data_IF_864141810151
#
_entry.id   IF_864141810151
#
_cell.length_a   1.000
_cell.length_b   1.000
_cell.length_c   1.000
_cell.angle_alpha   90.00
_cell.angle_beta   90.00
_cell.angle_gamma   90.00
#
_symmetry.space_group_name_H-M   'P 1'
#
loop_
_entity.id
_entity.type
_entity.pdbx_description
1 polymer ?
#
# COMPACT_ATOMS: atom_id res chain seq x y z
N UNK A 1 11.76 -11.62 -28.29
CA UNK A 1 12.51 -11.87 -27.16
C UNK A 1 12.17 -10.87 -26.17
N UNK A 2 11.46 -11.23 -25.08
CA UNK A 2 10.68 -10.76 -24.34
C UNK A 2 10.89 -9.97 -23.23
N UNK A 3 10.30 -8.67 -23.37
CA UNK A 3 10.37 -7.83 -22.24
C UNK A 3 9.54 -8.38 -21.02
N UNK A 4 9.84 -8.93 -20.25
CA UNK A 4 9.22 -9.45 -18.89
C UNK A 4 8.87 -8.26 -17.86
N UNK A 5 7.52 -8.40 -17.77
CA UNK A 5 7.20 -7.41 -16.47
C UNK A 5 8.26 -7.91 -15.52
N UNK A 6 9.03 -6.38 -15.29
CA UNK A 6 9.98 -6.02 -14.07
C UNK A 6 8.91 -6.47 -13.00
N UNK A 7 8.77 -7.58 -12.37
CA UNK A 7 8.47 -8.53 -11.28
C UNK A 7 9.66 -7.36 -10.27
N UNK A 8 8.72 -7.04 -9.52
CA UNK A 8 9.26 -5.94 -8.24
C UNK A 8 9.84 -7.18 -7.57
N UNK A 9 11.26 -6.81 -7.16
CA UNK A 9 12.14 -8.10 -6.53
C UNK A 9 11.81 -8.01 -5.46
N UNK A 10 10.95 -8.90 -5.03
CA UNK A 10 11.02 -9.17 -3.64
C UNK A 10 11.65 -9.03 -2.81
N UNK A 11 12.13 -8.67 -2.03
CA UNK A 11 13.08 -7.79 -0.94
C UNK A 11 13.84 -9.52 -0.15
N UNK A 12 14.85 -9.80 -0.06
CA UNK A 12 15.43 -11.24 0.30
C UNK A 12 14.68 -11.64 2.28
N UNK A 13 14.86 -10.78 2.78
CA UNK A 13 13.95 -10.96 4.20
C UNK A 13 12.68 -11.19 3.94
N UNK A 14 11.81 -10.49 3.53
CA UNK A 14 10.52 -11.04 2.31
C UNK A 14 10.31 -12.67 2.23
N UNK A 15 11.35 -12.85 1.19
CA UNK A 15 11.31 -14.30 0.58
C UNK A 15 12.02 -15.44 1.69
N UNK A 16 12.82 -14.64 2.49
CA UNK A 16 12.91 -15.73 3.88
C UNK A 16 11.78 -15.96 4.60
N UNK A 17 11.16 -15.21 4.61
CA UNK A 17 9.93 -15.53 5.76
C UNK A 17 9.30 -16.72 5.25
N UNK A 18 8.59 -16.32 3.76
CA UNK A 18 8.20 -17.01 3.15
C UNK A 18 8.54 -18.75 3.23
N UNK A 19 10.14 -18.76 2.84
CA UNK A 19 10.74 -19.87 3.10
C UNK A 19 10.21 -20.42 4.02
N UNK A 20 10.85 -20.23 5.37
CA UNK A 20 10.00 -20.46 6.89
C UNK A 20 8.82 -21.04 6.99
N UNK A 21 7.94 -20.12 6.32
CA UNK A 21 6.32 -20.35 6.44
C UNK A 21 6.24 -22.02 5.78
N UNK A 22 7.27 -22.13 4.50
CA UNK A 22 6.84 -23.21 3.49
C UNK A 22 7.32 -24.58 4.23
N UNK A 23 8.53 -23.48 4.67
CA UNK A 23 9.29 -25.25 5.22
C UNK A 23 8.63 -25.69 6.56
N UNK A 24 8.21 -25.09 6.87
CA UNK A 24 7.41 -25.18 8.22
C UNK A 24 5.67 -25.95 8.45
N UNK A 25 5.58 -25.45 7.35
CA UNK A 25 3.92 -25.81 6.61
C UNK A 25 3.12 -24.72 7.96
N UNK A 26 3.61 -23.30 8.01
CA UNK A 26 2.73 -22.53 9.13
C UNK A 26 1.54 -21.96 8.41
N UNK A 27 0.96 -21.47 9.15
CA UNK A 27 -0.31 -20.83 9.08
C UNK A 27 -1.15 -20.03 10.09
N UNK A 28 -1.25 -18.38 10.05
CA UNK A 28 -2.20 -17.74 10.74
C UNK A 28 -3.03 -18.37 11.80
N UNK A 29 -3.01 -18.10 12.64
CA UNK A 29 -1.85 -17.65 13.93
C UNK A 29 -0.78 -18.23 14.13
N UNK A 30 0.52 -17.68 13.52
CA UNK A 30 1.29 -18.52 13.98
C UNK A 30 1.93 -18.44 14.91
N UNK A 31 2.31 -19.69 15.85
CA UNK A 31 2.80 -19.80 17.01
C UNK A 31 4.42 -19.61 16.90
N UNK A 32 5.00 -18.24 16.91
CA UNK A 32 5.91 -17.24 17.02
C UNK A 32 7.30 -17.57 18.23
N UNK A 33 6.35 -17.96 19.46
CA UNK A 33 6.96 -17.96 20.80
C UNK A 33 7.93 -19.34 20.64
N UNK A 34 6.87 -20.58 19.46
CA UNK A 34 6.97 -21.91 19.51
C UNK A 34 8.50 -21.77 18.18
N UNK A 35 8.70 -20.54 17.17
CA UNK A 35 9.38 -20.86 16.42
C UNK A 35 11.08 -19.74 16.75
N UNK A 36 10.48 -19.32 17.20
CA UNK A 36 11.97 -18.74 18.14
C UNK A 36 12.53 -19.03 19.26
N UNK A 37 11.64 -20.24 20.21
CA UNK A 37 12.57 -21.41 20.85
C UNK A 37 13.16 -22.78 20.01
N UNK A 38 13.29 -22.19 18.43
CA UNK A 38 13.78 -23.28 18.03
C UNK A 38 15.53 -23.14 17.92
N UNK A 39 15.28 -21.42 17.76
CA UNK A 39 16.52 -21.03 17.24
C UNK A 39 17.17 -20.66 18.41
N UNK A 40 16.73 -19.82 19.30
CA UNK A 40 17.08 -19.41 20.85
C UNK A 40 16.70 -20.13 21.77
N UNK A 41 17.39 -19.54 23.22
CA UNK A 41 16.34 -19.60 24.56
C UNK A 41 15.47 -18.64 24.89
N UNK A 42 14.51 -18.66 25.32
CA UNK A 42 13.06 -17.29 25.33
C UNK A 42 12.97 -17.65 26.46
N UNK A 43 12.77 -15.92 27.40
CA UNK A 43 12.57 -15.79 28.54
C UNK A 43 11.77 -14.41 28.44
N UNK A 44 10.77 -14.21 29.09
CA UNK A 44 9.97 -13.12 29.86
C UNK A 44 9.81 -12.59 30.50
N UNK A 45 10.75 -11.32 30.87
CA UNK A 45 11.20 -10.76 32.21
C UNK A 45 11.05 -8.69 32.08
N UNK A 46 10.88 -8.50 32.82
CA UNK A 46 11.13 -7.36 33.30
C UNK A 46 12.44 -6.36 32.51
N UNK A 47 12.29 -5.62 31.18
CA UNK A 47 13.10 -4.76 31.04
C UNK A 47 13.89 -2.91 30.88
N UNK A 48 13.95 -2.48 30.58
CA UNK A 48 14.11 -1.05 31.24
C UNK A 48 12.88 -0.15 29.91
N UNK A 49 12.12 0.55 30.43
CA UNK A 49 11.59 1.55 30.00
C UNK A 49 11.75 1.89 28.39
N UNK A 50 11.33 1.84 27.02
CA UNK A 50 11.44 2.21 25.67
C UNK A 50 12.47 0.71 24.89
N UNK A 51 12.75 -0.26 25.43
CA UNK A 51 12.98 -1.59 25.16
C UNK A 51 11.87 -2.23 25.09
N UNK A 52 11.85 -3.24 24.12
CA UNK A 52 10.97 -4.34 23.85
C UNK A 52 11.08 -5.38 23.93
N UNK A 53 12.66 -5.85 23.77
CA UNK A 53 13.82 -7.52 23.78
C UNK A 53 15.32 -6.76 23.67
N UNK A 54 15.84 -7.84 24.79
CA UNK A 54 17.24 -7.80 24.23
C UNK A 54 17.37 -9.35 24.18
N UNK A 55 18.83 -9.30 22.81
CA UNK A 55 19.43 -9.96 22.44
C UNK A 55 20.47 -10.63 22.87
N UNK A 56 21.24 -11.81 23.23
CA UNK A 56 22.44 -11.98 24.45
C UNK A 56 23.09 -13.07 23.57
N UNK A 57 24.07 -13.25 23.07
CA UNK A 57 25.22 -14.28 22.55
C UNK A 57 24.43 -14.44 21.30
N UNK A 58 24.14 -13.59 20.50
CA UNK A 58 23.82 -14.07 19.09
C UNK A 58 24.86 -14.13 18.47
N UNK A 59 25.04 -15.00 17.29
CA UNK A 59 26.37 -15.75 16.41
C UNK A 59 27.92 -15.45 17.31
N UNK A 60 27.59 -15.89 18.49
CA UNK A 60 28.66 -16.14 19.66
C UNK A 60 28.52 -18.03 19.13
N UNK A 61 30.37 -18.16 19.31
CA UNK A 61 30.35 -19.78 18.18
C UNK A 61 30.32 -20.45 19.46
N UNK A 62 29.29 -21.50 19.41
CA UNK A 62 29.05 -22.39 20.26
C UNK A 62 28.11 -22.27 21.45
N UNK A 63 27.64 -21.49 21.36
CA UNK A 63 26.16 -20.63 22.17
C UNK A 63 25.25 -20.50 21.43
N UNK A 64 23.91 -20.56 22.05
CA UNK A 64 23.00 -21.10 21.67
C UNK A 64 22.65 -19.30 21.80
N UNK A 65 21.96 -18.39 21.35
CA UNK A 65 21.18 -16.98 21.42
C UNK A 65 19.96 -17.28 22.38
N UNK A 66 20.00 -16.15 23.42
CA UNK A 66 19.33 -15.58 24.23
C UNK A 66 18.41 -14.67 24.03
N UNK A 67 16.96 -14.35 23.83
CA UNK A 67 15.87 -13.77 23.31
C UNK A 67 14.98 -13.68 24.61
N UNK A 68 15.13 -12.02 25.27
CA UNK A 68 14.39 -11.78 26.60
C UNK A 68 13.64 -10.44 26.45
N UNK A 69 12.48 -10.74 26.09
CA UNK A 69 11.12 -10.03 25.68
C UNK A 69 10.42 -9.94 27.10
N UNK A 70 10.40 -8.08 27.15
CA UNK A 70 9.67 -7.40 28.08
C UNK A 70 8.22 -8.38 28.25
N UNK A 71 7.93 -8.53 29.53
CA UNK A 71 7.09 -8.96 29.85
C UNK A 71 6.16 -8.25 30.07
N UNK A 72 6.03 -7.23 30.14
CA UNK A 72 4.65 -6.02 30.54
C UNK A 72 4.08 -5.77 29.29
N UNK A 73 4.51 -5.55 27.81
CA UNK A 73 4.35 -5.59 26.74
C UNK A 73 2.57 -5.98 26.35
N UNK A 74 1.90 -5.54 25.89
CA UNK A 74 0.45 -6.09 25.28
C UNK A 74 1.04 -7.11 24.22
N UNK A 75 0.33 -8.74 24.53
CA UNK A 75 0.51 -9.33 23.71
C UNK A 75 0.87 -9.73 22.33
N UNK A 76 -0.17 -8.48 21.34
CA UNK A 76 0.10 -7.99 20.37
C UNK A 76 1.72 -7.90 19.80
N UNK A 77 2.18 -6.03 20.72
CA UNK A 77 3.30 -6.13 20.35
C UNK A 77 4.38 -7.62 21.24
N UNK A 78 4.64 -8.20 22.06
CA UNK A 78 5.52 -9.44 22.27
C UNK A 78 5.54 -9.63 20.77
N UNK A 79 4.28 -10.55 20.26
CA UNK A 79 3.92 -11.44 18.88
C UNK A 79 4.89 -10.66 18.03
N UNK A 80 4.99 -9.51 17.72
CA UNK A 80 5.40 -8.46 16.56
C UNK A 80 7.39 -8.82 16.74
N UNK A 81 7.24 -8.57 18.37
CA UNK A 81 8.43 -8.18 18.72
C UNK A 81 9.10 -9.52 18.45
N UNK A 82 8.68 -10.79 19.09
CA UNK A 82 9.30 -12.09 18.55
C UNK A 82 9.28 -12.46 17.02
N UNK A 83 8.87 -12.09 16.24
CA UNK A 83 9.13 -12.31 14.99
C UNK A 83 10.33 -10.91 14.59
N UNK A 84 10.39 -10.09 15.27
CA UNK A 84 11.34 -9.30 14.39
C UNK A 84 12.72 -9.61 15.03
N UNK A 85 12.60 -9.87 16.34
CA UNK A 85 13.88 -11.01 17.02
C UNK A 85 14.66 -11.95 16.08
N UNK A 86 13.31 -13.12 15.08
CA UNK A 86 13.37 -14.33 14.69
C UNK A 86 14.10 -13.58 13.57
N UNK A 87 14.15 -12.56 12.55
CA UNK A 87 14.17 -11.95 11.73
C UNK A 87 15.96 -12.08 12.14
N UNK A 88 16.03 -11.29 12.79
CA UNK A 88 17.70 -11.09 13.17
C UNK A 88 18.42 -12.41 13.53
N UNK A 89 17.85 -13.09 14.17
CA UNK A 89 18.34 -14.75 13.94
C UNK A 89 18.38 -15.03 12.97
N UNK A 90 17.82 -15.29 11.68
CA UNK A 90 17.57 -15.82 10.41
C UNK A 90 18.09 -15.26 9.57
N UNK A 91 18.20 -13.73 9.10
CA UNK A 91 18.58 -13.17 8.13
C UNK A 91 20.32 -13.33 8.28
N UNK A 92 20.73 -13.48 7.12
CA UNK A 92 22.69 -14.04 7.74
C UNK A 92 23.14 -12.71 7.53
N UNK A 93 23.17 -11.84 6.88
CA UNK A 93 23.91 -10.24 7.18
C UNK A 93 23.56 -9.87 8.25
N UNK A 94 22.20 -9.97 8.93
CA UNK A 94 22.22 -9.01 9.89
C UNK A 94 23.53 -9.98 10.97
N UNK A 95 24.50 -9.99 10.91
CA UNK A 95 25.90 -10.41 11.77
C UNK A 95 27.06 -8.91 11.91
N UNK A 96 26.34 -8.84 13.14
CA UNK A 96 27.78 -8.08 13.98
C UNK A 96 27.12 -6.28 14.32
N UNK A 97 25.82 -6.29 13.73
CA UNK A 97 25.67 -4.87 14.28
C UNK A 97 24.75 -4.86 15.09
N UNK A 98 24.35 -5.42 16.07
CA UNK A 98 23.56 -5.54 17.35
C UNK A 98 24.41 -4.97 18.62
N UNK A 99 24.67 -4.57 18.14
CA UNK A 99 24.92 -3.25 19.84
C UNK A 99 23.34 -3.47 20.21
N UNK A 100 23.53 -4.41 21.15
CA UNK A 100 22.88 -3.84 22.15
C UNK A 100 21.85 -2.40 22.08
N UNK A 101 20.55 -2.89 21.93
CA UNK A 101 19.47 -1.92 22.48
C UNK A 101 18.99 -1.24 23.70
N UNK A 102 20.33 -0.56 24.00
CA UNK A 102 20.77 0.23 25.13
C UNK A 102 20.93 1.69 24.20
N UNK A 103 20.04 2.66 24.13
CA UNK A 103 19.82 3.55 23.00
C UNK A 103 20.72 4.96 23.81
N UNK A 104 22.23 4.61 22.69
CA UNK A 104 22.68 6.03 23.15
C UNK A 104 22.88 6.53 21.19
N UNK A 105 21.90 7.36 20.70
CA UNK A 105 21.60 8.20 19.86
C UNK A 105 22.84 8.19 18.53
N UNK A 106 23.74 7.66 17.77
CA UNK A 106 23.92 8.18 16.59
C UNK A 106 23.20 7.31 15.20
N UNK A 107 22.08 7.99 14.26
CA UNK A 107 21.50 6.99 13.35
C UNK A 107 22.21 6.83 12.60
N UNK A 108 22.92 5.65 12.57
CA UNK A 108 23.59 4.89 11.79
C UNK A 108 22.91 4.58 10.56
N UNK A 109 23.04 4.88 9.40
CA UNK A 109 22.21 4.69 8.06
C UNK A 109 21.62 2.81 8.01
N UNK A 110 22.92 2.45 8.13
CA UNK A 110 23.30 0.62 8.16
C UNK A 110 22.25 -0.01 8.86
N UNK A 111 22.44 0.49 10.37
CA UNK A 111 20.90 0.00 11.63
C UNK A 111 19.88 0.26 11.24
N UNK A 112 19.33 1.57 10.58
CA UNK A 112 18.21 1.82 9.96
C UNK A 112 17.65 0.68 9.17
N UNK A 113 18.38 0.28 8.16
CA UNK A 113 18.03 -0.60 7.19
C UNK A 113 17.69 -2.15 7.55
N UNK A 114 18.65 -2.90 8.63
CA UNK A 114 18.30 -3.68 9.49
C UNK A 114 17.26 -4.07 10.44
N UNK A 115 17.26 -3.02 10.99
CA UNK A 115 15.67 -2.95 11.51
C UNK A 115 14.76 -2.84 10.47
N UNK A 116 14.58 -2.24 9.66
CA UNK A 116 13.31 -2.31 8.36
C UNK A 116 13.41 -3.40 7.70
N UNK A 117 14.54 -3.82 7.86
CA UNK A 117 14.33 -5.54 7.18
C UNK A 117 14.27 -6.67 8.10
N UNK A 118 14.06 -6.47 9.54
CA UNK A 118 13.58 -7.44 10.54
C UNK A 118 11.96 -7.40 10.67
N UNK A 119 11.57 -6.05 10.17
CA UNK A 119 10.41 -5.76 10.62
C UNK A 119 9.80 -5.81 9.57
N UNK A 120 10.22 -6.34 8.09
CA UNK A 120 9.44 -6.74 6.61
C UNK A 120 9.59 -7.81 7.18
N UNK A 121 10.56 -8.38 7.59
CA UNK A 121 10.55 -10.05 7.73
C UNK A 121 9.23 -10.68 8.62
N UNK A 122 9.14 -9.82 9.80
CA UNK A 122 7.83 -10.12 11.22
C UNK A 122 6.54 -10.07 10.56
N UNK A 123 6.76 -8.84 9.99
CA UNK A 123 5.38 -8.39 9.22
C UNK A 123 4.80 -9.71 7.91
N UNK A 124 6.21 -10.52 7.33
CA UNK A 124 5.45 -11.00 6.71
C UNK A 124 5.43 -12.52 7.40
N UNK A 125 6.07 -12.73 8.06
CA UNK A 125 6.06 -14.46 8.98
C UNK A 125 4.54 -13.76 9.61
N UNK A 126 3.87 -12.41 10.20
CA UNK A 126 3.01 -12.91 11.43
C UNK A 126 1.63 -12.93 10.13
N UNK A 127 1.68 -12.46 8.84
CA UNK A 127 0.61 -12.02 8.10
C UNK A 127 1.05 -12.13 6.74
N UNK A 128 1.23 -13.46 6.52
CA UNK A 128 2.04 -14.12 5.30
C UNK A 128 0.91 -13.85 3.78
N UNK A 129 1.31 -12.84 2.62
CA UNK A 129 1.30 -12.42 1.79
C UNK A 129 0.00 -13.49 0.99
N UNK A 130 0.44 -14.78 0.85
CA UNK A 130 0.05 -15.83 -0.20
C UNK A 130 -1.71 -15.64 0.96
N UNK A 131 -1.27 -16.13 2.26
CA UNK A 131 -2.19 -16.44 3.03
C UNK A 131 -3.48 -14.87 3.07
N UNK A 132 -2.86 -13.85 2.81
CA UNK A 132 -4.10 -12.92 2.84
C UNK A 132 -4.58 -12.67 1.37
N UNK A 133 -4.02 -13.23 0.23
CA UNK A 133 -4.37 -12.73 -0.86
C UNK A 133 -5.56 -14.00 -1.42
N UNK A 134 -5.18 -15.34 -0.55
CA UNK A 134 -6.13 -16.27 -0.66
C UNK A 134 -7.29 -16.37 -0.30
N UNK A 135 -7.33 -16.21 1.17
CA UNK A 135 -8.67 -15.11 2.24
C UNK A 135 -9.30 -14.15 1.93
N UNK A 136 -8.86 -13.11 1.56
CA UNK A 136 -9.65 -11.82 2.38
C UNK A 136 -9.99 -11.45 0.59
N UNK A 137 -10.96 -10.63 0.41
CA UNK A 137 -11.54 -9.97 -0.48
C UNK A 137 -11.11 -8.24 -0.74
N UNK A 138 -9.72 -7.97 -0.97
CA UNK A 138 -9.15 -6.47 -0.21
C UNK A 138 -9.79 -5.70 -1.18
N UNK A 139 -10.18 -6.00 -2.56
CA UNK A 139 -10.94 -4.96 -3.11
C UNK A 139 -12.82 -4.76 -2.53
N UNK A 140 -12.86 -5.68 -2.60
CA UNK A 140 -14.76 -5.70 -2.37
C UNK A 140 -15.03 -4.99 -1.04
N UNK A 141 -13.99 -5.56 -0.36
CA UNK A 141 -14.09 -4.90 1.47
C UNK A 141 -12.46 -4.75 2.32
N UNK A 142 -11.49 -4.21 1.43
CA UNK A 142 -10.38 -3.58 2.13
C UNK A 142 -10.55 -3.40 3.78
N UNK A 143 -11.88 -3.05 4.43
CA UNK A 143 -12.26 -2.44 5.62
C UNK A 143 -12.21 -3.58 6.65
N UNK A 144 -13.17 -4.13 5.86
CA UNK A 144 -13.67 -5.50 6.80
C UNK A 144 -12.52 -6.62 6.92
N UNK A 145 -12.05 -6.79 5.81
CA UNK A 145 -10.58 -7.45 5.25
C UNK A 145 -9.35 -7.55 6.76
N UNK A 146 -9.20 -5.75 6.49
CA UNK A 146 -8.49 -5.39 7.38
C UNK A 146 -8.50 -6.01 9.36
N UNK A 147 -10.04 -5.65 9.62
CA UNK A 147 -10.08 -5.96 10.94
C UNK A 147 -10.28 -7.81 11.01
N UNK A 148 -10.52 -8.52 9.74
CA UNK A 148 -10.39 -9.89 9.90
C UNK A 148 -8.93 -10.52 9.82
N UNK A 149 -8.08 -9.93 9.31
CA UNK A 149 -6.68 -9.84 9.26
C UNK A 149 -5.99 -10.00 10.42
N UNK A 150 -6.31 -8.71 11.27
CA UNK A 150 -5.96 -8.69 12.35
C UNK A 150 -6.39 -9.71 13.73
N UNK A 151 -7.56 -10.13 13.42
CA UNK A 151 -7.84 -11.12 14.29
C UNK A 151 -7.18 -12.28 14.25
N UNK A 152 -7.15 -12.81 12.69
CA UNK A 152 -6.68 -14.09 12.19
C UNK A 152 -5.36 -13.98 12.81
N UNK A 153 -5.11 -13.14 12.23
CA UNK A 153 -3.18 -13.09 12.34
C UNK A 153 -3.07 -13.17 13.80
N UNK A 154 -3.96 -12.41 14.41
CA UNK A 154 -3.24 -11.81 15.85
C UNK A 154 -2.50 -10.56 15.60
N UNK A 155 -2.20 -9.81 14.90
CA UNK A 155 -1.68 -8.46 14.90
C UNK A 155 -2.78 -7.22 15.31
N UNK A 156 -1.94 -5.98 15.64
CA UNK A 156 -2.66 -4.86 15.68
C UNK A 156 -3.23 -4.57 14.49
N UNK A 157 -4.60 -4.04 14.28
CA UNK A 157 -5.62 -3.01 13.60
C UNK A 157 -4.11 -1.99 12.59
N UNK A 158 -3.57 -1.49 13.17
CA UNK A 158 -2.08 -0.94 12.36
C UNK A 158 -1.52 -1.55 11.70
N UNK A 159 -1.10 -2.90 11.81
CA UNK A 159 -0.17 -3.87 11.29
C UNK A 159 -0.82 -4.64 10.42
N UNK A 160 -1.93 -4.12 10.70
CA UNK A 160 -2.88 -4.95 9.12
C UNK A 160 -3.19 -4.14 8.35
N UNK A 161 -3.62 -2.66 8.79
CA UNK A 161 -3.65 -1.64 7.58
C UNK A 161 -2.36 -1.62 6.63
N UNK A 162 -1.17 -1.40 7.27
CA UNK A 162 -0.61 -1.20 6.58
C UNK A 162 0.34 -2.56 5.73
N UNK A 163 -0.31 -3.60 6.19
CA UNK A 163 -0.14 -4.93 5.39
C UNK A 163 -0.63 -5.28 4.31
N UNK A 164 -2.13 -4.63 4.17
CA UNK A 164 -2.81 -4.34 2.97
C UNK A 164 -2.19 -2.93 2.16
N UNK A 165 -1.67 -2.14 2.73
CA UNK A 165 -1.28 -0.53 2.31
C UNK A 165 0.11 -1.42 1.03
N UNK A 166 0.65 -2.10 1.64
CA UNK A 166 2.36 -3.16 0.90
C UNK A 166 1.21 -4.21 0.03
N UNK A 167 0.73 -5.18 0.45
CA UNK A 167 0.67 -6.44 -0.79
C UNK A 167 -0.90 -6.04 -1.55
N UNK A 168 -1.11 -5.03 -1.56
CA UNK A 168 -2.68 -4.82 -1.71
C UNK A 168 -3.04 -4.56 -3.51
N UNK A 169 -4.24 -5.02 -3.78
CA UNK A 169 -3.95 -4.83 -5.58
C UNK A 169 -4.09 -4.10 -5.85
N UNK A 170 -3.63 -3.46 -7.63
CA UNK A 170 -3.86 -1.94 -8.35
C UNK A 170 -5.31 -1.61 -7.57
N UNK A 171 -5.59 -0.32 -7.55
CA UNK A 171 -6.48 0.16 -8.01
C UNK A 171 -7.06 0.54 -6.12
N UNK A 172 -6.43 0.56 -5.16
CA UNK A 172 -6.77 0.96 -3.74
C UNK A 172 -5.71 2.32 -3.42
N UNK A 173 -6.60 3.33 -2.93
CA UNK A 173 -6.15 4.24 -2.01
C UNK A 173 -6.44 3.83 -0.24
N UNK A 174 -5.65 4.59 0.12
CA UNK A 174 -5.59 4.29 1.72
C UNK A 174 -5.45 5.65 2.51
N UNK A 175 -6.08 5.56 3.40
CA UNK A 175 -5.45 6.83 4.48
C UNK A 175 -6.04 6.63 5.85
N UNK A 176 -5.23 6.92 6.83
CA UNK A 176 -5.80 7.20 8.18
C UNK A 176 -6.15 8.45 9.27
N UNK A 177 -7.33 8.84 8.92
CA UNK A 177 -7.82 10.03 10.14
C UNK A 177 -7.74 10.08 11.63
N UNK A 178 -7.36 11.37 11.57
CA UNK A 178 -7.42 11.75 12.95
C UNK A 178 -7.99 13.04 13.50
N UNK A 179 -8.87 13.41 14.01
CA UNK A 179 -9.66 14.71 13.83
C UNK A 179 -9.95 14.95 12.69
N UNK A 180 -10.32 14.81 11.44
CA UNK A 180 -10.57 15.41 11.01
C UNK A 180 -9.62 15.35 9.46
N UNK A 181 -7.88 14.86 10.22
CA UNK A 181 -7.07 15.02 9.59
C UNK A 181 -6.20 13.91 9.00
N UNK A 182 -6.12 13.63 7.51
CA UNK A 182 -5.55 12.36 6.95
C UNK A 182 -4.14 12.30 7.33
N UNK A 183 -3.24 10.94 7.73
CA UNK A 183 -1.92 10.47 7.81
C UNK A 183 -1.82 9.18 6.96
N UNK A 184 -0.42 8.81 7.25
CA UNK A 184 -0.43 7.44 6.76
C UNK A 184 -0.82 7.27 5.26
N UNK A 185 -1.18 8.07 4.68
CA UNK A 185 -1.93 8.32 3.32
C UNK A 185 -0.89 7.59 2.17
N UNK A 186 -1.69 6.66 1.15
CA UNK A 186 -1.37 6.19 -0.05
C UNK A 186 -1.75 5.48 -0.67
N UNK A 187 -0.96 4.51 -1.58
CA UNK A 187 -1.70 4.14 -2.53
C UNK A 187 -0.92 2.71 -2.63
N UNK A 188 -1.62 1.66 -3.82
CA UNK A 188 -1.15 0.65 -3.74
C UNK A 188 0.04 0.53 -4.91
N UNK A 189 0.60 -0.32 -4.84
CA UNK A 189 1.80 -0.32 -6.01
C UNK A 189 1.11 -0.58 -7.41
N UNK A 190 1.10 0.46 -9.13
CA UNK A 190 0.32 0.28 -9.94
C UNK A 190 -0.75 0.99 -9.99
N UNK A 191 -1.33 2.01 -8.66
CA UNK A 191 -2.18 2.26 -8.81
C UNK A 191 -2.32 4.02 -9.44
N UNK A 192 -2.82 4.27 -10.40
CA UNK A 192 -2.54 5.69 -11.10
C UNK A 192 -3.27 6.82 -10.69
N UNK A 193 -4.11 6.58 -9.63
CA UNK A 193 -5.04 7.55 -9.13
C UNK A 193 -3.97 8.30 -8.03
N UNK A 194 -3.72 9.69 -7.77
CA UNK A 194 -2.70 10.06 -6.66
C UNK A 194 -3.51 9.75 -5.40
N UNK A 195 -2.80 9.63 -4.73
CA UNK A 195 -2.87 9.37 -2.87
C UNK A 195 -3.65 10.61 -2.36
N UNK A 196 -4.38 10.42 -1.55
CA UNK A 196 -4.77 11.49 -0.98
C UNK A 196 -3.44 12.54 -0.29
N UNK A 197 -3.69 13.70 0.55
CA UNK A 197 -2.27 14.36 0.74
C UNK A 197 -2.21 14.27 2.03
N UNK A 198 -1.02 13.98 2.72
CA UNK A 198 -0.58 13.85 3.94
C UNK A 198 -1.19 14.74 5.04
N UNK A 199 -2.07 15.33 5.99
CA UNK A 199 -1.85 16.62 6.42
C UNK A 199 -2.97 17.24 6.23
N UNK A 200 -4.01 17.07 4.67
CA UNK A 200 -5.52 17.73 4.30
C UNK A 200 -6.38 17.32 5.52
N UNK A 201 -7.52 18.07 5.16
CA UNK A 201 -8.90 17.78 5.10
C UNK A 201 -9.31 16.38 5.25
N UNK A 202 -10.08 15.38 5.57
CA UNK A 202 -10.94 14.93 4.89
C UNK A 202 -11.91 15.24 4.14
N UNK A 203 -12.26 14.90 2.95
CA UNK A 203 -13.85 15.36 2.39
C UNK A 203 -14.17 14.36 2.17
N UNK A 204 -15.74 13.86 2.14
CA UNK A 204 -16.14 12.82 2.26
C UNK A 204 -17.11 12.55 0.71
N UNK A 205 -16.41 13.68 -0.17
CA UNK A 205 -16.79 13.76 -1.19
C UNK A 205 -15.54 13.14 -2.40
N UNK A 206 -14.35 12.75 -1.84
CA UNK A 206 -12.74 12.64 -2.25
C UNK A 206 -13.00 11.24 -3.00
N UNK A 207 -12.90 10.70 -4.16
CA UNK A 207 -12.81 9.95 -5.28
C UNK A 207 -14.27 9.46 -5.29
N UNK A 208 -15.25 9.60 -5.74
CA UNK A 208 -15.96 9.84 -5.94
C UNK A 208 -16.45 8.73 -6.55
N UNK A 209 -16.25 8.32 -7.41
CA UNK A 209 -16.15 7.04 -8.70
C UNK A 209 -15.83 6.18 -8.06
N UNK A 210 -14.95 5.74 -6.65
CA UNK A 210 -14.49 4.95 -6.24
C UNK A 210 -15.71 4.51 -4.97
N UNK A 211 -15.20 3.03 -4.81
CA UNK A 211 -16.20 2.30 -3.80
C UNK A 211 -15.17 2.95 -2.30
N UNK A 212 -15.88 3.27 -1.39
CA UNK A 212 -15.38 3.80 -0.10
C UNK A 212 -15.85 2.87 1.11
N UNK A 213 -14.60 2.64 1.34
CA UNK A 213 -14.71 1.40 2.70
C UNK A 213 -14.13 1.99 3.90
N UNK A 214 -15.10 2.09 5.04
CA UNK A 214 -14.20 2.68 6.57
C UNK A 214 -14.62 1.93 7.81
N UNK A 215 -13.71 1.69 8.43
CA UNK A 215 -13.68 1.59 9.87
C UNK A 215 -13.29 2.22 11.01
N UNK A 216 -13.73 2.50 12.05
CA UNK A 216 -13.14 3.31 13.47
C UNK A 216 -12.27 2.44 14.05
N UNK A 217 -11.31 2.83 14.52
CA UNK A 217 -10.75 1.94 15.87
C UNK A 217 -9.45 2.96 16.39
N UNK A 218 -9.25 2.72 17.15
CA UNK A 218 -8.35 3.39 18.62
C UNK A 218 -9.11 5.24 18.63
N UNK A 219 -10.11 5.17 18.48
CA UNK A 219 -10.68 7.07 17.60
C UNK A 219 -10.03 7.71 16.59
N UNK A 220 -9.66 6.67 15.55
CA UNK A 220 -9.17 6.83 14.51
C UNK A 220 -10.29 6.49 13.04
N UNK A 221 -10.40 6.99 11.68
CA UNK A 221 -10.57 6.12 11.11
C UNK A 221 -9.41 5.96 9.80
N UNK A 222 -10.01 4.50 9.69
CA UNK A 222 -8.88 3.42 8.12
C UNK A 222 -9.68 4.15 6.97
N UNK A 223 -9.68 4.64 6.15
CA UNK A 223 -10.81 5.01 5.04
C UNK A 223 -9.81 3.98 3.50
N UNK A 224 -10.32 3.27 2.82
CA UNK A 224 -10.58 2.88 1.66
C UNK A 224 -10.85 3.19 0.49
N UNK A 225 -10.39 3.54 -0.53
CA UNK A 225 -11.07 3.88 -1.62
C UNK A 225 -10.66 2.94 -2.97
N UNK A 226 -11.27 2.01 -3.44
CA UNK A 226 -11.30 0.73 -4.32
C UNK A 226 -12.20 1.38 -5.39
N UNK A 227 -10.92 1.75 -6.70
CA UNK A 227 -11.57 1.66 -8.05
C UNK A 227 -11.44 0.33 -8.64
N UNK A 228 -12.68 0.10 -9.70
CA UNK A 228 -12.26 -1.16 -10.29
C UNK A 228 -11.66 -1.05 -11.60
N UNK A 229 -11.39 -2.29 -11.50
CA UNK A 229 -10.20 -2.33 -12.71
C UNK A 229 -10.45 -1.93 -13.83
N UNK A 230 -11.55 -2.23 -14.28
CA UNK A 230 -12.69 -1.73 -15.14
C UNK A 230 -13.73 -0.90 -14.94
N UNK A 231 -13.68 -0.31 -15.94
CA UNK A 231 -15.35 0.29 -15.81
C UNK A 231 -15.93 -0.19 -16.85
N UNK A 232 -17.19 -0.32 -17.50
CA UNK A 232 -17.93 -0.48 -18.74
C UNK A 232 -18.32 1.32 -18.69
N UNK A 233 -17.58 1.07 -20.28
CA UNK A 233 -18.05 2.41 -20.83
C UNK A 233 -18.90 2.40 -21.38
N UNK A 234 -19.74 3.40 -20.51
CA UNK A 234 -21.18 3.71 -21.12
C UNK A 234 -21.48 3.87 -22.49
N UNK A 235 -22.19 3.15 -22.67
CA UNK A 235 -22.72 2.54 -24.52
C UNK A 235 -22.73 3.88 -25.33
N UNK A 236 -21.97 4.82 -25.35
CA UNK A 236 -22.18 6.15 -26.22
C UNK A 236 -20.92 5.88 -26.80
N UNK A 237 -20.27 4.57 -27.34
CA UNK A 237 -18.95 4.93 -28.39
C UNK A 237 -19.64 5.06 -29.50
N UNK A 238 -19.22 7.00 -29.40
CA UNK A 238 -19.93 7.90 -30.32
C UNK A 238 -18.08 8.17 -31.36
N UNK A 239 -17.77 7.73 -32.25
CA UNK A 239 -16.80 7.94 -33.11
C UNK A 239 -16.36 9.73 -33.31
N UNK A 240 -16.85 10.06 -32.22
CA UNK A 240 -16.85 11.89 -31.96
C UNK A 240 -15.50 12.04 -31.96
N UNK A 241 -14.60 12.90 -33.11
CA UNK A 241 -13.70 13.50 -32.58
C UNK A 241 -13.48 14.10 -31.41
N UNK A 242 -12.64 13.57 -30.48
CA UNK A 242 -12.16 13.75 -28.91
C UNK A 242 -11.93 15.11 -28.84
N UNK A 243 -11.10 16.07 -29.83
CA UNK A 243 -10.64 17.25 -30.18
C UNK A 243 -12.15 18.26 -29.96
N UNK A 244 -13.36 18.13 -30.55
CA UNK A 244 -13.98 18.63 -30.41
C UNK A 244 -14.82 18.66 -29.71
N UNK A 245 -14.63 17.47 -28.68
CA UNK A 245 -15.14 17.09 -27.37
C UNK A 245 -14.64 18.18 -26.39
N UNK A 246 -13.51 18.02 -26.42
CA UNK A 246 -12.79 18.75 -25.50
C UNK A 246 -13.02 20.38 -25.59
N UNK A 247 -12.72 20.67 -27.09
CA UNK A 247 -12.79 22.18 -27.13
C UNK A 247 -14.11 22.81 -26.95
N UNK A 248 -15.06 21.75 -26.84
CA UNK A 248 -16.54 22.19 -25.84
C UNK A 248 -16.45 22.40 -24.60
N UNK A 249 -15.91 21.22 -24.23
CA UNK A 249 -15.53 21.43 -22.39
C UNK A 249 -15.29 22.53 -22.20
N UNK A 250 -13.66 22.56 -22.50
CA UNK A 250 -12.84 23.83 -21.74
C UNK A 250 -13.41 25.12 -22.76
N UNK A 251 -14.32 25.16 -23.63
CA UNK A 251 -14.67 26.58 -24.25
C UNK A 251 -15.94 27.20 -23.03
N UNK A 252 -16.15 26.21 -22.33
CA UNK A 252 -16.55 26.69 -20.62
C UNK A 252 -16.18 27.61 -19.78
N UNK A 253 -14.78 27.28 -19.91
CA UNK A 253 -14.45 27.88 -18.46
C UNK A 253 -13.31 29.12 -18.99
N UNK A 254 -13.81 30.03 -19.94
CA UNK A 254 -13.75 31.03 -20.23
C UNK A 254 -12.10 31.74 -19.95
N UNK A 255 -11.12 30.48 -20.20
CA UNK A 255 -9.58 30.68 -20.63
C UNK A 255 -9.03 31.75 -21.61
N UNK A 256 -7.67 32.08 -21.52
CA UNK A 256 -7.40 33.01 -22.75
C UNK A 256 -7.03 31.80 -23.55
N UNK A 257 -6.39 32.45 -24.78
CA UNK A 257 -5.98 31.16 -26.04
C UNK A 257 -4.41 30.84 -25.65
N UNK A 258 -4.03 31.34 -24.97
CA UNK A 258 -2.71 31.09 -24.89
C UNK A 258 -2.58 29.85 -22.94
N UNK A 259 -3.63 30.04 -22.38
CA UNK A 259 -3.68 29.60 -20.97
C UNK A 259 -4.86 27.92 -21.75
N UNK A 260 -5.73 27.59 -22.80
CA UNK A 260 -6.56 27.21 -23.04
C UNK A 260 -5.45 26.13 -23.70
N UNK A 261 -4.35 26.96 -25.05
CA UNK A 261 -3.37 26.11 -25.26
C UNK A 261 -2.32 25.16 -24.15
N UNK A 262 -2.31 25.90 -23.43
CA UNK A 262 -1.37 25.22 -22.27
C UNK A 262 -2.13 24.11 -21.71
N UNK A 263 -3.26 24.04 -21.18
CA UNK A 263 -4.52 23.60 -20.55
C UNK A 263 -4.34 22.10 -21.02
N UNK A 264 -4.58 22.26 -22.48
CA UNK A 264 -4.90 21.36 -23.11
C UNK A 264 -3.72 20.24 -23.87
N UNK A 265 -2.74 20.65 -24.14
CA UNK A 265 -1.78 20.19 -23.96
C UNK A 265 -0.93 19.00 -22.96
N UNK A 266 -1.27 20.29 -21.56
CA UNK A 266 -1.22 19.14 -20.50
C UNK A 266 -1.99 18.23 -20.13
N UNK A 267 -3.10 18.38 -20.32
CA UNK A 267 -4.61 17.35 -19.91
C UNK A 267 -3.79 15.89 -21.28
N UNK A 268 -3.63 16.39 -22.71
CA UNK A 268 -3.25 15.38 -23.69
C UNK A 268 -1.87 14.61 -23.25
N UNK A 269 -0.97 15.29 -22.24
CA UNK A 269 0.12 14.88 -21.65
C UNK A 269 0.01 13.59 -20.44
N UNK A 270 -1.36 14.09 -19.41
CA UNK A 270 -1.70 13.43 -18.33
C UNK A 270 -2.38 11.62 -19.54
N UNK A 271 -3.20 11.99 -19.92
CA UNK A 271 -3.76 10.98 -20.83
C UNK A 271 -2.84 10.14 -22.01
N UNK A 272 -1.90 10.77 -22.51
CA UNK A 272 -1.00 9.63 -22.99
C UNK A 272 -0.09 9.35 -21.84
N UNK A 273 0.28 9.96 -21.16
CA UNK A 273 1.11 9.03 -19.86
C UNK A 273 0.14 7.54 -19.14
N UNK A 274 -1.04 8.12 -19.03
CA UNK A 274 -2.15 6.39 -18.86
C UNK A 274 -1.86 5.58 -20.13
N UNK A 275 -1.74 6.08 -21.18
CA UNK A 275 -1.85 4.87 -22.43
C UNK A 275 -0.55 4.61 -22.28
N UNK A 276 0.37 5.35 -22.43
CA UNK A 276 2.15 4.66 -21.87
C UNK A 276 1.95 3.33 -20.76
N UNK A 277 1.42 3.37 -19.91
CA UNK A 277 1.42 2.45 -18.60
C UNK A 277 0.88 1.44 -18.81
N UNK A 278 0.29 1.87 -19.79
CA UNK A 278 -0.92 -0.06 -20.33
C UNK A 278 -0.30 -0.72 -21.31
N UNK A 279 0.66 -0.71 -21.83
CA UNK A 279 0.98 -0.86 -23.26
C UNK A 279 1.06 -2.97 -23.23
N UNK A 280 1.05 -3.27 -22.18
CA UNK A 280 1.27 -4.76 -22.01
C UNK A 280 -0.28 -5.45 -21.90
N UNK A 281 -1.00 -4.82 -21.15
CA UNK A 281 -2.54 -5.35 -20.68
C UNK A 281 -3.95 -4.02 -21.41
N UNK A 282 -3.38 -3.60 -22.16
CA UNK A 282 -4.36 -2.54 -22.93
C UNK A 282 -6.00 -3.11 -23.10
N UNK A 283 -6.83 -3.42 -22.61
CA UNK A 283 -8.56 -2.68 -22.75
C UNK A 283 -9.21 -1.67 -23.24
N UNK A 284 -9.95 -0.96 -23.71
CA UNK A 284 -10.87 0.26 -23.64
C UNK A 284 -11.55 0.39 -21.88
N UNK A 285 -11.44 -1.00 -21.25
CA UNK A 285 -12.57 -0.98 -19.93
C UNK A 285 -11.22 -0.25 -19.19
N UNK A 286 -10.47 -0.53 -19.39
CA UNK A 286 -9.09 -0.28 -18.31
C UNK A 286 -8.73 0.79 -18.50
N UNK A 287 -8.72 1.05 -19.94
CA UNK A 287 -8.24 2.36 -20.38
C UNK A 287 -9.05 3.63 -19.96
N UNK A 288 -10.44 3.64 -19.79
CA UNK A 288 -11.48 4.45 -19.13
C UNK A 288 -11.11 4.54 -18.16
N UNK A 289 -11.33 3.60 -17.04
CA UNK A 289 -11.13 3.56 -15.75
C UNK A 289 -9.70 3.95 -15.09
N UNK A 290 -8.61 4.24 -15.86
CA UNK A 290 -7.06 4.66 -15.35
C UNK A 290 -7.53 6.05 -15.62
N UNK A 291 -8.44 6.46 -16.84
CA UNK A 291 -7.98 7.76 -17.36
C UNK A 291 -8.68 8.59 -15.92
N UNK A 292 -10.19 8.08 -15.76
CA UNK A 292 -11.25 8.40 -14.94
C UNK A 292 -10.49 8.29 -13.47
N UNK A 293 -9.75 7.25 -13.10
CA UNK A 293 -8.85 7.64 -12.00
C UNK A 293 -7.55 8.66 -11.99
N UNK A 294 -7.11 9.22 -13.01
CA UNK A 294 -5.94 9.97 -13.17
C UNK A 294 -6.85 11.51 -13.00
N UNK A 295 -8.12 11.81 -13.83
CA UNK A 295 -8.46 12.65 -13.83
C UNK A 295 -9.51 13.23 -12.45
N UNK A 296 -10.01 12.16 -11.45
CA UNK A 296 -10.12 12.42 -10.57
C UNK A 296 -9.23 13.30 -9.38
N UNK A 297 -8.15 11.86 -9.39
CA UNK A 297 -6.78 12.56 -8.81
C UNK A 297 -6.38 13.75 -8.88
N UNK A 298 -6.53 14.77 -10.30
CA UNK A 298 -6.38 16.06 -10.62
C UNK A 298 -7.17 16.48 -10.15
N UNK A 299 -8.44 16.72 -10.11
CA UNK A 299 -9.26 17.53 -9.82
C UNK A 299 -9.45 17.87 -8.22
N UNK A 300 -8.64 17.75 -7.39
CA UNK A 300 -8.63 17.78 -5.86
C UNK A 300 -8.05 19.10 -5.96
N UNK A 301 -6.79 19.56 -6.72
CA UNK A 301 -6.45 20.46 -6.67
C UNK A 301 -6.33 21.38 -7.92
N UNK A 302 -7.25 21.06 -8.73
CA UNK A 302 -7.33 21.43 -10.00
C UNK A 302 -8.91 21.78 -10.48
N UNK A 303 -8.81 23.24 -10.39
CA UNK A 303 -10.88 23.65 -10.52
C UNK A 303 -11.12 23.47 -12.45
N UNK A 304 -9.80 23.38 -13.30
CA UNK A 304 -9.92 23.01 -14.58
C UNK A 304 -10.17 21.69 -14.54
N UNK A 305 -9.90 20.99 -13.99
CA UNK A 305 -10.14 19.29 -14.32
C UNK A 305 -11.33 18.79 -13.40
N UNK A 306 -11.77 19.24 -12.26
CA UNK A 306 -12.96 19.56 -11.87
C UNK A 306 -14.29 19.45 -13.10
N UNK A 307 -13.96 20.76 -13.09
CA UNK A 307 -14.74 21.18 -14.12
C UNK A 307 -15.37 20.24 -15.64
N UNK A 308 -14.19 19.84 -15.74
CA UNK A 308 -14.18 18.62 -17.33
C UNK A 308 -15.01 17.45 -16.21
N UNK A 309 -15.14 17.05 -15.07
CA UNK A 309 -15.06 15.69 -14.54
C UNK A 309 -17.31 16.42 -14.55
N UNK A 310 -17.60 17.46 -14.00
CA UNK A 310 -18.44 17.49 -13.64
C UNK A 310 -19.80 18.35 -15.34
N UNK A 311 -18.51 18.06 -16.67
CA UNK A 311 -19.14 18.54 -17.77
C UNK A 311 -19.85 17.16 -18.13
N UNK A 312 -21.21 17.53 -19.04
CA UNK A 312 -21.90 16.42 -19.20
C UNK A 312 -21.31 15.77 -20.50
N UNK A 313 -20.39 16.33 -21.19
CA UNK A 313 -19.79 16.11 -22.41
C UNK A 313 -18.14 14.92 -21.66
N UNK A 314 -17.78 14.84 -20.62
CA UNK A 314 -16.98 14.30 -19.89
C UNK A 314 -16.83 12.80 -20.55
N UNK A 315 -17.56 12.01 -20.01
CA UNK A 315 -17.71 10.29 -20.78
C UNK A 315 -17.83 10.36 -22.05
N UNK A 316 -18.71 11.05 -22.88
CA UNK A 316 -18.32 11.10 -24.38
C UNK A 316 -17.10 11.44 -24.88
N UNK A 317 -15.80 12.34 -24.22
CA UNK A 317 -14.83 12.71 -24.60
C UNK A 317 -13.82 11.65 -23.98
N UNK A 318 -13.79 11.24 -22.53
CA UNK A 318 -12.74 10.23 -22.37
C UNK A 318 -12.66 8.73 -23.31
N UNK A 319 -14.16 8.15 -23.64
CA UNK A 319 -14.52 7.25 -25.00
C UNK A 319 -13.73 7.24 -26.04
N UNK A 320 -14.04 8.38 -26.44
CA UNK A 320 -14.04 9.42 -27.60
C UNK A 320 -11.77 8.99 -27.67
N UNK A 321 -11.78 9.27 -26.80
CA UNK A 321 -9.99 9.35 -26.44
C UNK A 321 -9.61 8.30 -26.36
N UNK A 322 -10.01 6.94 -25.64
CA UNK A 322 -9.58 5.77 -25.49
C UNK A 322 -9.65 5.02 -26.52
N UNK A 323 -10.89 5.09 -27.56
CA UNK A 323 -10.89 4.75 -29.00
C UNK A 323 -9.88 5.11 -30.09
N UNK A 324 -9.15 6.77 -29.96
CA UNK A 324 -8.45 7.02 -30.22
C UNK A 324 -7.03 6.77 -30.22
N UNK A 325 -6.41 6.19 -28.57
CA UNK A 325 -5.35 5.53 -28.48
C UNK A 325 -5.39 4.06 -29.30
N UNK A 326 -6.27 3.46 -29.40
CA UNK A 326 -6.53 1.85 -29.75
C UNK A 326 -6.32 1.67 -31.27
N UNK A 327 -6.60 3.22 -32.16
CA UNK A 327 -6.73 3.12 -33.91
C UNK A 327 -5.30 3.24 -33.80
#
# INVERSE_FOLDING_TARGET
MAASAREEIESPEVSLAKRVIHRFSLTPPIDVKALVSQYADLEFDSIPEGIDAVCVGLKSPGKRPLVIVDRNKPELRKRFTLGHELGHLLIPWHAGLIIDDIHLFEENFEESHIEAEANRFSSELLAPTDWINSNFDLIGDPAKSMLQIADKAKISIPAAYFRIATIGPIGLLFARESNGVLRNVGRTTGTIAAAPMHGSQYDPNMYSIAKHYSVTHGGEIYHWWAFADEVAIPSIFDNGDWRLLLAEIVGGLGLTPEEDKKFKQSLNGTLSNVNSQLRENRTPERMYSRILQRLHSAAAQNYRIQFILDHPQCHPFISARVSAFLT
#
